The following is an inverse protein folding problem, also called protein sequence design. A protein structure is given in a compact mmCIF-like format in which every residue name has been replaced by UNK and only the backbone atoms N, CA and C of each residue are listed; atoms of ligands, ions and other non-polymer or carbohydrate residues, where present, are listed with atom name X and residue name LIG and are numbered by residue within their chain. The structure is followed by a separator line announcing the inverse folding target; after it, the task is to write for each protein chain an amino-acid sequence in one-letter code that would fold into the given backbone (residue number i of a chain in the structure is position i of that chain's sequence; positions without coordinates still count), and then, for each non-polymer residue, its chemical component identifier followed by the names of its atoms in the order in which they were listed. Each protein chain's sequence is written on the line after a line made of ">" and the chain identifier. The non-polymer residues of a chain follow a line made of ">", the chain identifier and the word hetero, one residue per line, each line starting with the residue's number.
data_IF_906192817214
#
_entry.id   IF_906192817214
#
_cell.length_a   1.000
_cell.length_b   1.000
_cell.length_c   1.000
_cell.angle_alpha   90.00
_cell.angle_beta   90.00
_cell.angle_gamma   90.00
#
_symmetry.space_group_name_H-M   'P 1'
#
loop_
_entity.id
_entity.type
_entity.pdbx_description
1 polymer ?
#
# COMPACT_ATOMS: atom_id res chain seq x y z
N UNK A 1 13.40 -31.62 9.86
CA UNK A 1 12.14 -32.11 10.16
C UNK A 1 10.68 -31.67 9.57
N UNK A 2 10.09 -33.19 9.68
CA UNK A 2 8.90 -33.09 8.83
C UNK A 2 7.51 -32.56 8.96
N UNK A 3 7.58 -31.41 10.13
CA UNK A 3 6.64 -30.47 10.07
C UNK A 3 7.09 -29.05 8.86
N UNK A 4 8.41 -29.14 8.91
CA UNK A 4 9.00 -27.79 8.19
C UNK A 4 8.74 -28.13 6.95
N UNK A 5 9.24 -29.24 6.12
CA UNK A 5 8.69 -30.08 4.65
C UNK A 5 7.49 -29.76 4.33
N UNK A 6 6.54 -30.03 5.17
CA UNK A 6 5.01 -30.03 5.00
C UNK A 6 4.81 -28.88 4.60
N UNK A 7 5.23 -27.53 5.63
CA UNK A 7 5.22 -25.85 5.59
C UNK A 7 5.43 -25.59 4.15
N UNK A 8 6.86 -25.78 4.02
CA UNK A 8 7.42 -25.22 2.77
C UNK A 8 6.58 -26.11 1.46
N UNK A 9 5.63 -27.28 1.40
CA UNK A 9 5.52 -27.94 0.34
C UNK A 9 4.24 -27.33 0.30
N UNK A 10 3.13 -26.56 1.25
CA UNK A 10 1.90 -26.34 1.48
C UNK A 10 1.61 -24.16 0.29
N UNK A 11 3.25 -23.64 1.28
CA UNK A 11 3.61 -22.91 0.39
C UNK A 11 3.79 -22.57 -0.93
N UNK A 12 4.71 -23.52 -1.38
CA UNK A 12 5.23 -23.53 -2.82
C UNK A 12 3.16 -24.00 -3.61
N UNK A 13 2.64 -24.99 -3.30
CA UNK A 13 1.60 -25.14 -3.96
C UNK A 13 0.24 -24.49 -4.30
N UNK A 14 0.77 -23.23 -2.76
CA UNK A 14 -0.60 -22.20 -3.00
C UNK A 14 0.06 -20.81 -3.48
N UNK A 15 1.09 -21.24 -3.66
CA UNK A 15 1.68 -19.64 -4.66
C UNK A 15 1.44 -19.95 -6.09
N UNK A 16 1.78 -21.24 -6.70
CA UNK A 16 1.39 -21.90 -7.71
C UNK A 16 -0.53 -21.34 -8.43
N UNK A 17 -1.20 -21.85 -7.02
CA UNK A 17 -2.88 -21.55 -7.51
C UNK A 17 -3.10 -20.27 -7.37
N UNK A 18 -2.20 -19.27 -6.41
CA UNK A 18 -2.63 -17.80 -6.39
C UNK A 18 -1.92 -16.72 -7.22
N UNK A 19 -0.99 -16.92 -8.08
CA UNK A 19 0.28 -16.08 -8.72
C UNK A 19 -0.36 -15.42 -9.77
N UNK A 20 -1.83 -15.69 -10.60
CA UNK A 20 -2.49 -14.29 -11.42
C UNK A 20 -2.43 -13.47 -9.88
N UNK A 21 -3.43 -13.84 -8.54
CA UNK A 21 -3.99 -12.80 -8.21
C UNK A 21 -2.94 -11.90 -7.09
N UNK A 22 -2.28 -12.46 -6.77
CA UNK A 22 -0.87 -11.64 -6.30
C UNK A 22 0.10 -10.98 -7.20
N UNK A 23 -0.07 -11.41 -8.60
CA UNK A 23 0.63 -10.51 -9.77
C UNK A 23 0.03 -9.04 -9.80
N UNK A 24 -1.13 -9.47 -9.95
CA UNK A 24 -2.62 -8.42 -9.77
C UNK A 24 -1.98 -7.37 -8.42
N UNK A 25 -2.64 -7.71 -7.04
CA UNK A 25 -2.08 -7.40 -6.12
C UNK A 25 -0.79 -6.49 -6.59
N UNK A 26 -0.26 -6.88 -6.70
CA UNK A 26 1.69 -5.84 -7.46
C UNK A 26 1.38 -4.70 -7.83
N UNK A 27 0.75 -5.01 -9.31
CA UNK A 27 0.47 -4.14 -10.16
C UNK A 27 -0.23 -2.93 -9.86
N UNK A 28 -1.30 -3.15 -9.10
CA UNK A 28 -2.07 -2.56 -8.24
C UNK A 28 -1.18 -1.42 -7.10
N UNK A 29 -0.45 -2.28 -6.62
CA UNK A 29 0.25 -1.40 -5.11
C UNK A 29 1.33 -0.51 -6.57
N UNK A 30 2.07 -0.89 -7.44
CA UNK A 30 2.95 -0.09 -8.17
C UNK A 30 1.96 1.28 -8.70
N UNK A 31 0.78 1.00 -9.05
CA UNK A 31 -0.13 2.00 -10.04
C UNK A 31 -0.21 3.12 -8.81
N UNK A 32 -0.83 2.70 -7.55
CA UNK A 32 -0.92 3.91 -6.65
C UNK A 32 0.45 4.22 -6.28
N UNK A 33 1.28 3.50 -5.99
CA UNK A 33 3.08 4.35 -5.59
C UNK A 33 3.21 4.99 -6.33
N UNK A 34 3.15 4.93 -7.45
CA UNK A 34 3.43 5.97 -9.04
C UNK A 34 2.69 7.07 -8.90
N UNK A 35 1.33 6.83 -8.66
CA UNK A 35 0.33 8.05 -8.72
C UNK A 35 0.48 8.92 -7.46
N UNK A 36 0.18 8.24 -6.15
CA UNK A 36 0.69 9.20 -4.95
C UNK A 36 2.05 10.26 -5.02
N UNK A 37 3.20 9.28 -5.66
CA UNK A 37 4.10 10.57 -5.35
C UNK A 37 4.31 11.47 -6.63
N UNK A 38 3.57 11.07 -8.07
CA UNK A 38 3.38 12.31 -8.62
C UNK A 38 2.48 13.27 -8.69
N UNK A 39 1.34 12.88 -7.36
CA UNK A 39 0.17 13.92 -7.05
C UNK A 39 1.01 14.97 -5.88
N UNK A 40 1.28 13.92 -4.89
CA UNK A 40 1.93 14.73 -3.43
C UNK A 40 3.10 14.45 -3.26
N UNK A 41 4.31 13.82 -4.10
CA UNK A 41 5.81 13.94 -3.51
C UNK A 41 6.32 15.16 -3.31
N UNK A 42 5.96 16.28 -4.46
CA UNK A 42 6.19 17.78 -4.54
C UNK A 42 5.61 18.36 -3.29
N UNK A 43 4.18 18.31 -2.83
CA UNK A 43 3.69 18.93 -1.78
C UNK A 43 4.33 18.44 -0.07
N UNK A 44 4.79 17.20 -0.18
CA UNK A 44 5.52 16.97 1.34
C UNK A 44 7.39 17.91 0.89
N UNK A 45 8.27 17.95 0.00
CA UNK A 45 8.84 18.41 0.21
C UNK A 45 8.43 20.65 0.34
N UNK A 46 7.97 21.02 -0.43
CA UNK A 46 7.54 22.32 -0.52
C UNK A 46 6.93 22.67 0.61
N UNK A 47 6.39 21.81 1.96
CA UNK A 47 5.60 22.46 2.65
C UNK A 47 6.14 21.55 3.91
N UNK A 48 7.43 20.88 4.05
CA UNK A 48 7.96 20.37 5.25
C UNK A 48 7.89 20.92 6.24
N UNK A 49 7.61 22.52 6.50
CA UNK A 49 7.74 23.21 7.48
C UNK A 49 6.72 23.93 8.35
N UNK A 50 5.41 22.47 7.67
CA UNK A 50 4.01 22.43 8.21
C UNK A 50 4.38 21.26 9.68
N UNK A 51 5.23 20.30 9.11
CA UNK A 51 5.72 19.14 10.33
C UNK A 51 6.02 19.42 11.59
N UNK A 52 5.79 19.62 12.94
CA UNK A 52 6.24 19.07 14.07
C UNK A 52 7.61 20.19 14.62
N UNK A 53 8.64 19.28 13.41
CA UNK A 53 9.64 18.74 13.49
C UNK A 53 10.82 19.35 12.62
N UNK A 54 9.92 19.86 11.50
CA UNK A 54 10.26 20.71 10.20
C UNK A 54 10.72 19.70 9.32
N UNK A 55 10.79 18.14 9.99
CA UNK A 55 11.29 17.29 8.61
C UNK A 55 10.55 16.51 7.93
N UNK A 56 10.91 15.70 6.97
CA UNK A 56 9.99 15.08 6.02
C UNK A 56 9.52 13.50 6.86
N UNK A 57 8.25 13.48 7.27
CA UNK A 57 7.72 12.15 7.94
C UNK A 57 8.19 10.93 7.38
N UNK A 58 8.88 9.30 8.31
CA UNK A 58 9.14 8.76 7.60
C UNK A 58 8.28 8.26 6.60
N UNK A 59 7.11 8.01 6.50
CA UNK A 59 5.59 8.08 5.34
C UNK A 59 5.78 8.92 4.70
N UNK A 60 5.78 9.27 3.51
CA UNK A 60 5.81 10.39 2.61
C UNK A 60 5.63 9.90 1.41
N UNK A 61 5.72 10.75 0.29
CA UNK A 61 5.18 10.45 -1.16
C UNK A 61 6.91 10.83 -1.67
N UNK A 62 7.87 10.98 -1.31
CA UNK A 62 8.41 11.96 -2.31
C UNK A 62 9.34 10.85 -3.03
N UNK A 63 9.25 9.68 -2.51
CA UNK A 63 9.91 8.53 -3.74
C UNK A 63 9.54 7.73 -4.12
N UNK A 64 9.28 6.55 -4.90
CA UNK A 64 8.86 5.51 -4.83
C UNK A 64 9.05 4.56 -3.63
N UNK A 65 9.93 4.25 -3.51
CA UNK A 65 10.00 3.10 -2.29
C UNK A 65 9.31 3.41 -0.91
N UNK A 66 9.39 4.85 -0.35
CA UNK A 66 8.64 5.34 0.21
C UNK A 66 7.30 5.76 0.10
N UNK A 67 6.70 5.70 -1.10
CA UNK A 67 5.01 5.72 -1.85
C UNK A 67 5.08 4.13 -1.56
N UNK A 68 5.55 3.48 -2.16
CA UNK A 68 5.51 2.48 -2.58
C UNK A 68 4.92 1.37 -0.61
N UNK A 69 5.87 1.60 0.24
CA UNK A 69 5.51 1.14 1.52
C UNK A 69 4.46 1.88 2.31
N UNK A 70 3.98 3.07 2.43
CA UNK A 70 2.73 3.61 2.41
C UNK A 70 1.68 2.73 1.54
N UNK A 71 1.50 2.54 0.37
CA UNK A 71 0.29 2.21 -0.48
C UNK A 71 0.15 0.65 0.63
N UNK A 72 1.37 -0.36 0.68
CA UNK A 72 1.17 -1.10 1.68
C UNK A 72 0.84 -1.27 2.66
N UNK A 73 1.08 -0.31 3.42
CA UNK A 73 0.93 0.22 5.01
C UNK A 73 -0.82 0.60 4.88
N UNK A 74 -0.84 1.05 3.92
CA UNK A 74 -2.41 1.37 3.86
C UNK A 74 -3.42 0.25 3.40
N UNK A 75 -2.93 -0.85 2.66
CA UNK A 75 -3.29 -2.16 2.31
C UNK A 75 -3.62 -3.29 3.93
N UNK A 76 -2.91 -3.05 4.64
CA UNK A 76 -2.78 -3.45 6.05
C UNK A 76 -3.46 -2.99 7.02
N UNK A 77 -4.65 -1.61 6.63
CA UNK A 77 -5.45 -1.16 7.38
C UNK A 77 -5.36 0.36 8.01
N UNK A 78 -3.95 0.68 8.15
CA UNK A 78 -3.07 1.81 8.93
C UNK A 78 -3.48 2.80 7.47
N UNK A 79 -4.72 3.59 7.06
CA UNK A 79 -4.61 4.68 6.38
C UNK A 79 -4.38 5.97 6.81
N UNK A 80 -5.34 5.80 7.98
CA UNK A 80 -5.69 7.70 8.01
C UNK A 80 -4.61 8.45 8.96
N UNK A 81 -3.47 8.46 9.37
CA UNK A 81 -2.47 8.70 9.83
C UNK A 81 -1.56 9.19 8.81
N UNK A 82 -1.62 8.48 7.94
CA UNK A 82 -1.01 9.21 6.43
C UNK A 82 -1.79 9.75 5.21
N UNK A 83 -3.00 9.41 5.52
CA UNK A 83 -3.98 10.70 5.17
C UNK A 83 -3.94 11.96 5.61
N UNK A 84 -3.46 12.01 6.91
CA UNK A 84 -3.64 13.55 7.47
C UNK A 84 -2.42 13.81 7.30
N UNK A 85 -1.24 13.25 7.24
CA UNK A 85 0.15 14.11 7.36
C UNK A 85 0.05 14.25 5.57
N UNK A 86 -0.72 13.81 4.49
CA UNK A 86 -0.83 14.08 3.38
C UNK A 86 -1.62 15.80 3.03
N UNK A 87 -2.76 15.46 3.78
CA UNK A 87 -3.85 16.90 3.86
C UNK A 87 -3.14 18.28 4.28
N UNK A 88 -2.17 17.60 5.60
CA UNK A 88 -1.53 18.97 6.19
C UNK A 88 -0.49 19.41 5.32
N UNK A 89 0.28 18.93 4.40
CA UNK A 89 0.78 19.44 3.36
C UNK A 89 0.53 19.84 1.61
N UNK A 90 -0.55 19.19 1.76
CA UNK A 90 -1.49 19.39 0.31
C UNK A 90 -2.82 19.43 0.94
N UNK A 91 -3.69 19.06 0.04
CA UNK A 91 -4.78 19.55 -0.30
C UNK A 91 -5.86 18.84 0.29
N UNK A 92 -7.14 18.57 0.04
CA UNK A 92 -8.69 17.25 0.04
C UNK A 92 -8.51 16.33 -1.06
N UNK A 93 -7.85 16.72 -2.25
CA UNK A 93 -7.55 15.70 -2.85
C UNK A 93 -7.02 14.03 -2.22
N UNK A 94 -6.34 14.01 -1.34
CA UNK A 94 -5.63 13.08 -0.45
C UNK A 94 -6.65 12.52 0.01
N UNK A 95 -8.29 12.88 0.39
CA UNK A 95 -9.25 11.86 0.95
C UNK A 95 -9.83 10.90 -0.17
N UNK A 96 -9.71 11.30 -1.51
CA UNK A 96 -10.30 10.28 -2.47
C UNK A 96 -9.29 9.52 -2.92
N UNK A 97 -8.17 9.89 -2.57
CA UNK A 97 -6.85 9.16 -3.53
C UNK A 97 -6.59 7.84 -2.27
N UNK A 98 -6.69 7.88 -0.91
CA UNK A 98 -6.40 7.28 0.17
C UNK A 98 -7.82 6.34 0.32
N UNK A 99 -8.89 6.87 0.06
CA UNK A 99 -10.53 5.97 0.16
C UNK A 99 -10.49 5.10 -1.17
N UNK A 100 -9.91 5.51 -2.52
CA UNK A 100 -9.47 5.10 -3.24
C UNK A 100 -8.68 3.28 -3.21
N UNK A 101 -7.46 3.60 -3.12
CA UNK A 101 -6.80 2.80 -2.32
C UNK A 101 -7.25 1.93 -1.16
N UNK A 102 -7.72 1.53 -0.69
CA UNK A 102 -8.61 1.26 0.70
C UNK A 102 -9.60 0.43 0.14
N UNK A 103 -10.84 0.93 -1.15
CA UNK A 103 -11.63 0.16 -1.63
C UNK A 103 -11.23 -0.90 -2.37
N UNK A 104 -10.02 -0.43 -3.25
CA UNK A 104 -9.83 -1.66 -4.73
C UNK A 104 -8.71 -2.40 -3.49
N UNK A 105 -7.78 -1.77 -3.01
CA UNK A 105 -7.38 -2.60 -1.97
C UNK A 105 -8.02 -3.84 -1.57
N UNK A 106 -8.78 -3.63 -0.48
CA UNK A 106 -9.63 -4.73 0.12
C UNK A 106 -10.43 -5.41 -0.66
N UNK A 107 -11.06 -4.76 -1.56
CA UNK A 107 -11.37 -6.19 -2.74
C UNK A 107 -10.62 -6.80 -3.55
N UNK A 108 -9.35 -6.84 -3.52
CA UNK A 108 -8.26 -7.66 -4.52
C UNK A 108 -8.06 -8.70 -3.50
N UNK A 109 -7.62 -7.95 -2.00
CA UNK A 109 -7.40 -8.59 -1.07
C UNK A 109 -8.24 -10.14 -0.25
N UNK A 110 -9.25 -9.41 -0.49
CA UNK A 110 -10.63 -10.00 -0.21
C UNK A 110 -10.60 -11.27 -1.31
N UNK A 111 -10.99 -11.18 -2.77
CA UNK A 111 -10.61 -12.09 -3.67
C UNK A 111 -9.86 -12.47 -3.56
N UNK A 112 -8.45 -12.43 -3.45
CA UNK A 112 -7.45 -13.25 -2.80
C UNK A 112 -7.60 -13.99 -1.62
N UNK A 113 -8.01 -14.00 -0.38
CA UNK A 113 -8.70 -14.74 0.25
C UNK A 113 -9.87 -15.87 0.34
N UNK A 114 -10.86 -15.12 -0.56
CA UNK A 114 -11.64 -16.18 -1.41
C UNK A 114 -11.20 -17.21 -2.36
N UNK A 115 -9.95 -16.80 -2.97
CA UNK A 115 -9.63 -18.12 -3.57
C UNK A 115 -8.94 -19.09 -3.39
N UNK A 116 -7.89 -18.57 -1.95
CA UNK A 116 -7.21 -18.97 -1.22
C UNK A 116 -8.56 -20.31 -0.53
N UNK A 117 -9.51 -19.78 0.46
CA UNK A 117 -10.57 -20.90 0.93
C UNK A 117 -11.34 -21.62 -0.26
N UNK A 118 -11.83 -21.38 -1.46
CA UNK A 118 -12.17 -22.19 -2.50
C UNK A 118 -11.43 -23.12 -2.90
N UNK A 119 -10.19 -22.93 -2.86
CA UNK A 119 -9.05 -23.52 -3.89
C UNK A 119 -8.73 -24.55 -2.53
#
# INVERSE_FOLDING_TARGET
>A
WPTLNLLISIMGRTMGALGNLTFVLCIIIFIFAVMGMQLFGKNYVDNVDRFPDHDLPRWNFTDFMHSFIIVFRVLCGEWIESMWDCMLVGDASCIPFFLATVVIGNLVVLNLFLALLLS
#
